data_IF_732281525998
#
_entry.id   IF_732281525998
#
_cell.length_a   1.000
_cell.length_b   1.000
_cell.length_c   1.000
_cell.angle_alpha   90.00
_cell.angle_beta   90.00
_cell.angle_gamma   90.00
#
_symmetry.space_group_name_H-M   'P 1'
#
loop_
_entity.id
_entity.type
_entity.pdbx_description
1 polymer ?
#
# COMPACT_ATOMS: atom_id res chain seq x y z
N UNK A 1 -8.10 5.30 -24.48
CA UNK A 1 -7.20 4.31 -23.96
C UNK A 1 -7.70 3.47 -22.74
N UNK A 2 -8.36 2.29 -22.76
CA UNK A 2 -8.88 1.70 -21.29
C UNK A 2 -7.74 0.99 -21.15
N UNK A 3 -7.19 1.48 -19.65
CA UNK A 3 -6.35 0.89 -18.74
C UNK A 3 -6.39 -0.17 -18.52
N UNK A 4 -5.93 -1.70 -18.22
CA UNK A 4 -6.16 -2.91 -17.55
C UNK A 4 -5.31 -2.43 -16.54
N UNK A 5 -5.83 -3.07 -15.38
CA UNK A 5 -5.59 -3.25 -13.99
C UNK A 5 -5.39 -4.45 -13.49
N UNK A 6 -3.70 -5.30 -13.70
CA UNK A 6 -3.68 -6.87 -13.85
C UNK A 6 -4.13 -7.08 -12.25
N UNK A 7 -4.09 -6.50 -11.35
CA UNK A 7 -4.25 -7.23 -10.36
C UNK A 7 -5.64 -6.78 -9.42
N UNK A 8 -6.52 -6.12 -10.02
CA UNK A 8 -7.67 -5.95 -9.73
C UNK A 8 -8.65 -7.11 -9.43
N UNK A 9 -9.40 -7.66 -8.30
CA UNK A 9 -10.49 -8.88 -9.15
C UNK A 9 -11.23 -8.33 -9.81
N UNK A 10 -11.80 -8.82 -11.00
CA UNK A 10 -12.63 -8.59 -12.04
C UNK A 10 -14.25 -8.16 -11.52
N UNK A 11 -14.56 -8.75 -10.47
CA UNK A 11 -15.86 -7.82 -10.21
C UNK A 11 -15.84 -6.38 -9.53
N UNK A 12 -14.92 -5.99 -9.76
CA UNK A 12 -14.02 -4.52 -8.91
C UNK A 12 -13.67 -3.84 -11.07
N UNK A 13 -13.73 -4.26 -11.78
CA UNK A 13 -13.21 -3.51 -12.94
C UNK A 13 -14.00 -2.48 -13.44
N UNK A 14 -15.31 -2.59 -13.11
CA UNK A 14 -16.90 -1.38 -13.71
C UNK A 14 -16.99 -0.38 -12.97
N UNK A 15 -16.28 -0.67 -11.71
CA UNK A 15 -16.33 0.57 -10.26
C UNK A 15 -14.83 1.16 -10.65
N UNK A 16 -14.14 0.84 -11.08
CA UNK A 16 -12.65 1.08 -11.44
C UNK A 16 -12.69 2.03 -12.43
N UNK A 17 -13.15 1.51 -13.44
CA UNK A 17 -13.37 2.19 -14.32
C UNK A 17 -14.50 3.83 -14.70
N UNK A 18 -15.18 3.68 -13.61
CA UNK A 18 -16.19 4.71 -13.29
C UNK A 18 -15.06 5.70 -12.66
N UNK A 19 -14.49 5.42 -11.68
CA UNK A 19 -13.78 6.20 -11.09
C UNK A 19 -12.16 7.10 -11.16
N UNK A 20 -11.81 6.13 -12.98
CA UNK A 20 -11.19 6.18 -13.22
C UNK A 20 -10.49 8.08 -13.77
N UNK A 21 -11.93 8.68 -13.73
CA UNK A 21 -11.62 10.50 -14.13
C UNK A 21 -11.22 11.12 -12.72
N UNK A 22 -11.68 10.58 -11.72
CA UNK A 22 -11.35 11.27 -10.29
C UNK A 22 -10.12 11.32 -10.08
N UNK A 23 -9.24 12.78 -9.45
CA UNK A 23 -8.16 13.26 -9.99
C UNK A 23 -7.96 13.59 -7.95
N UNK A 24 -7.17 13.05 -7.18
CA UNK A 24 -6.24 13.39 -6.13
C UNK A 24 -5.65 13.99 -5.96
N UNK A 25 -5.19 14.72 -5.01
CA UNK A 25 -4.06 15.73 -4.76
C UNK A 25 -3.52 14.53 -3.58
N UNK A 26 -2.07 15.13 -3.87
CA UNK A 26 -1.26 14.13 -2.59
C UNK A 26 -2.01 14.30 -1.49
N UNK A 27 -2.29 15.27 -0.87
CA UNK A 27 -2.93 15.35 0.61
C UNK A 27 -3.96 14.33 0.80
N UNK A 28 -5.13 14.42 0.07
CA UNK A 28 -6.19 13.24 -0.10
C UNK A 28 -5.57 11.95 -0.08
N UNK A 29 -4.84 11.90 -0.87
CA UNK A 29 -4.25 10.45 -0.83
C UNK A 29 -3.57 9.81 0.31
N UNK A 30 -2.40 10.89 0.69
CA UNK A 30 -1.55 10.90 2.24
C UNK A 30 -3.17 10.40 3.23
N UNK A 31 -4.29 11.21 3.33
CA UNK A 31 -5.43 10.87 4.47
C UNK A 31 -5.74 9.69 4.12
N UNK A 32 -6.05 9.40 2.78
CA UNK A 32 -6.83 7.87 2.54
C UNK A 32 -6.01 6.74 2.98
N UNK A 33 -4.55 6.78 2.40
CA UNK A 33 -3.75 5.57 2.88
C UNK A 33 -3.09 5.83 4.18
N UNK A 34 -3.49 6.56 5.17
CA UNK A 34 -2.93 7.38 6.43
C UNK A 34 -1.40 7.59 6.68
N UNK A 35 -0.66 8.01 5.44
CA UNK A 35 1.09 8.29 4.91
C UNK A 35 0.98 9.96 5.42
N UNK A 36 1.95 10.30 5.74
CA UNK A 36 2.00 11.63 5.20
C UNK A 36 2.70 11.84 3.62
N UNK A 37 2.54 13.23 3.22
CA UNK A 37 2.77 13.55 2.36
C UNK A 37 4.46 13.71 1.67
N UNK A 38 4.37 13.74 2.92
CA UNK A 38 6.59 13.02 2.65
C UNK A 38 7.09 12.11 2.07
N UNK A 39 6.07 10.75 2.71
CA UNK A 39 6.23 9.46 2.52
C UNK A 39 5.79 9.22 0.62
N UNK A 40 4.88 9.88 0.63
CA UNK A 40 4.39 10.06 -0.80
C UNK A 40 5.44 10.61 -1.65
N UNK A 41 6.31 11.50 -1.62
CA UNK A 41 7.17 12.37 -2.23
C UNK A 41 8.43 11.46 -2.57
N UNK A 42 8.89 10.97 -1.37
CA UNK A 42 9.95 9.99 -0.88
C UNK A 42 9.60 8.48 -2.02
N UNK A 43 8.27 7.96 -1.69
CA UNK A 43 7.73 6.74 -2.77
C UNK A 43 8.13 6.88 -4.64
N UNK A 44 7.58 8.53 -4.93
CA UNK A 44 8.18 8.67 -6.15
C UNK A 44 9.02 9.21 -6.37
N UNK A 45 10.21 9.96 -5.48
CA UNK A 45 11.49 9.66 -5.67
C UNK A 45 11.95 8.45 -5.93
N UNK A 46 11.89 7.69 -4.61
CA UNK A 46 12.73 6.09 -5.47
C UNK A 46 12.26 5.70 -6.88
N UNK A 47 11.29 6.11 -7.69
CA UNK A 47 11.64 5.31 -8.69
C UNK A 47 10.25 4.62 -9.16
N UNK A 48 9.42 4.36 -7.88
CA UNK A 48 8.45 3.16 -7.13
C UNK A 48 7.09 3.37 -8.43
N UNK A 49 7.14 4.08 -9.63
CA UNK A 49 6.42 4.16 -10.52
C UNK A 49 5.26 3.01 -10.29
N UNK A 50 5.59 1.74 -10.36
CA UNK A 50 4.95 0.67 -10.34
C UNK A 50 3.97 0.49 -9.18
N UNK A 51 4.05 1.34 -8.20
CA UNK A 51 3.40 1.02 -6.80
C UNK A 51 1.96 1.80 -7.07
N UNK A 52 1.91 3.48 -7.34
CA UNK A 52 0.87 4.32 -7.53
C UNK A 52 1.68 5.27 -8.80
N UNK A 53 1.24 4.87 -9.93
CA UNK A 53 1.31 6.13 -11.04
C UNK A 53 0.70 7.49 -10.27
N UNK A 54 0.87 8.41 -10.89
CA UNK A 54 1.11 10.13 -10.77
C UNK A 54 1.48 10.86 -11.68
N UNK A 55 0.22 12.04 -11.91
CA UNK A 55 0.48 12.73 -13.07
C UNK A 55 1.26 14.38 -12.70
N UNK A 56 1.92 15.05 -12.89
CA UNK A 56 2.45 16.20 -12.91
C UNK A 56 1.82 16.60 -13.61
N UNK A 57 0.79 18.07 -12.94
CA UNK A 57 0.25 19.05 -14.19
C UNK A 57 1.52 19.79 -14.67
N UNK A 58 0.85 20.69 -15.47
CA UNK A 58 1.61 21.86 -15.71
C UNK A 58 1.79 22.97 -14.51
N UNK A 59 2.96 23.28 -14.08
CA UNK A 59 3.46 24.44 -12.60
C UNK A 59 3.45 23.28 -11.30
N UNK A 60 3.68 22.27 -11.63
CA UNK A 60 4.75 20.83 -10.63
C UNK A 60 3.67 20.31 -9.87
N UNK A 61 2.32 20.73 -9.66
CA UNK A 61 1.33 20.00 -8.95
C UNK A 61 1.27 18.33 -9.17
N UNK A 62 1.17 17.77 -8.63
CA UNK A 62 0.93 16.16 -8.12
C UNK A 62 -0.51 15.72 -8.37
N UNK A 63 -0.86 14.68 -9.08
CA UNK A 63 -2.41 14.17 -9.03
C UNK A 63 -2.16 12.97 -9.23
N UNK A 64 -3.16 12.21 -8.42
CA UNK A 64 -3.22 10.45 -8.11
C UNK A 64 -4.96 10.13 -8.51
N UNK A 65 -4.38 9.26 -9.84
CA UNK A 65 -6.26 8.44 -10.24
C UNK A 65 -6.94 7.81 -9.20
N UNK A 66 -7.66 8.70 -8.56
CA UNK A 66 -8.37 7.42 -7.20
C UNK A 66 -8.40 5.61 -7.52
N UNK A 67 -8.58 5.54 -9.31
CA UNK A 67 -8.74 4.23 -9.54
C UNK A 67 -7.33 3.19 -9.27
N UNK A 68 -5.99 4.10 -9.35
CA UNK A 68 -4.76 3.94 -9.01
C UNK A 68 -4.47 3.75 -7.78
N UNK A 69 -4.96 4.78 -7.42
CA UNK A 69 -5.08 4.50 -5.31
C UNK A 69 -5.85 3.51 -5.16
N UNK A 70 -7.29 3.05 -5.68
CA UNK A 70 -7.52 2.11 -5.01
C UNK A 70 -6.89 0.96 -5.40
N UNK A 71 -6.15 0.31 -6.73
CA UNK A 71 -5.48 -0.84 -6.57
C UNK A 71 -4.54 -1.16 -6.17
N UNK A 72 -3.61 0.20 -6.06
CA UNK A 72 -2.71 0.01 -4.88
C UNK A 72 -2.72 -0.33 -3.04
N UNK A 73 -4.32 0.07 -2.97
CA UNK A 73 -4.64 -0.69 -1.79
C UNK A 73 -4.80 -2.17 -2.40
N UNK A 74 -5.46 -2.59 -3.52
CA UNK A 74 -6.39 -3.55 -3.38
C UNK A 74 -4.83 -4.92 -3.69
N UNK A 75 -4.07 -4.39 -4.46
CA UNK A 75 -2.36 -5.27 -4.60
C UNK A 75 -1.77 -5.43 -3.76
N UNK A 76 -1.77 -4.94 -2.51
CA UNK A 76 -1.67 -5.29 -0.60
C UNK A 76 -0.10 -4.76 -1.02
N UNK A 77 0.32 -3.85 -1.92
CA UNK A 77 1.55 -3.11 -1.61
C UNK A 77 1.59 -1.91 -0.78
N UNK A 78 0.43 -1.49 -0.30
CA UNK A 78 0.68 -0.78 1.06
C UNK A 78 -0.84 -0.68 1.52
N UNK A 79 -0.56 -0.16 2.98
CA UNK A 79 -1.03 -0.51 4.33
C UNK A 79 0.20 0.07 5.42
N UNK A 80 -0.10 0.33 6.81
CA UNK A 80 0.75 -0.04 7.75
C UNK A 80 1.27 -1.29 7.80
N UNK A 81 2.76 -1.53 8.29
CA UNK A 81 3.07 -2.74 9.01
C UNK A 81 2.48 -3.53 9.96
N UNK A 82 1.21 -3.93 9.34
CA UNK A 82 0.83 -4.47 11.03
C UNK A 82 1.54 -5.84 11.19
N UNK A 83 1.39 -6.01 12.75
CA UNK A 83 1.67 -7.67 12.91
C UNK A 83 1.69 -8.46 11.83
N UNK A 84 0.37 -8.87 11.76
CA UNK A 84 -0.16 -9.52 10.81
C UNK A 84 0.36 -10.24 9.72
N UNK A 85 0.50 -8.59 9.20
CA UNK A 85 1.20 -8.66 7.56
C UNK A 85 2.35 -9.13 7.65
N UNK A 86 3.38 -9.17 9.06
CA UNK A 86 5.01 -9.66 9.13
C UNK A 86 4.81 -10.79 9.04
N UNK A 87 3.67 -11.51 10.20
CA UNK A 87 3.74 -12.51 10.54
C UNK A 87 2.99 -13.73 9.29
N UNK A 88 2.37 -12.83 8.42
CA UNK A 88 2.00 -13.60 6.76
C UNK A 88 3.24 -13.59 6.22
N UNK A 89 3.98 -12.98 5.93
CA UNK A 89 5.64 -12.67 5.54
C UNK A 89 6.33 -13.47 6.11
N UNK A 90 6.41 -13.74 6.97
CA UNK A 90 6.95 -15.12 7.83
C UNK A 90 6.79 -16.61 7.38
N UNK A 91 5.37 -16.41 7.24
CA UNK A 91 4.75 -18.07 6.72
C UNK A 91 5.32 -18.31 5.31
N UNK A 92 5.16 -17.05 4.89
CA UNK A 92 5.66 -17.84 3.23
C UNK A 92 7.14 -17.61 3.20
N UNK A 93 8.01 -17.60 4.14
CA UNK A 93 9.37 -17.47 4.00
C UNK A 93 9.92 -19.13 3.53
N UNK A 94 10.16 -19.27 2.12
CA UNK A 94 10.44 -20.86 1.78
C UNK A 94 11.75 -21.72 2.92
N UNK A 95 12.65 -20.59 2.94
CA UNK A 95 13.98 -21.39 3.50
C UNK A 95 14.37 -21.26 4.85
N UNK A 96 13.19 -20.95 5.38
CA UNK A 96 12.85 -20.72 7.81
C UNK A 96 12.16 -22.32 7.51
N UNK A 97 12.78 -22.93 8.92
CA UNK A 97 12.15 -23.96 9.55
C UNK A 97 10.56 -23.76 10.03
N UNK A 98 9.45 -24.40 10.10
CA UNK A 98 8.47 -24.28 10.66
C UNK A 98 8.71 -23.64 12.25
N UNK A 99 9.70 -24.44 12.78
CA UNK A 99 9.99 -24.15 14.43
C UNK A 99 10.67 -22.47 14.47
N UNK A 100 11.29 -22.15 13.71
CA UNK A 100 12.12 -21.18 13.86
C UNK A 100 10.93 -19.28 12.82
N UNK A 101 9.60 -20.12 12.51
CA UNK A 101 9.05 -18.76 12.07
C UNK A 101 8.09 -18.81 13.58
N UNK A 102 7.66 -19.80 13.78
CA UNK A 102 7.00 -19.36 15.21
C UNK A 102 7.76 -18.54 16.08
N UNK A 103 9.26 -18.88 16.30
CA UNK A 103 9.72 -18.32 17.33
C UNK A 103 9.84 -16.69 16.45
N UNK A 104 10.05 -16.41 15.55
CA UNK A 104 9.84 -14.81 14.80
C UNK A 104 8.77 -14.58 15.09
N UNK A 105 7.51 -14.92 14.58
CA UNK A 105 6.05 -14.58 15.36
C UNK A 105 5.93 -14.31 16.14
N UNK A 106 6.26 -15.30 17.63
CA UNK A 106 6.22 -14.72 18.89
C UNK A 106 7.39 -13.52 19.20
N UNK A 107 8.54 -13.26 18.92
CA UNK A 107 9.19 -12.21 19.15
C UNK A 107 8.49 -10.84 18.71
N UNK A 108 8.05 -10.92 17.44
CA UNK A 108 7.44 -9.69 17.13
C UNK A 108 5.64 -9.80 17.67
N UNK A 109 5.19 -10.67 18.39
CA UNK A 109 4.06 -10.20 19.27
C UNK A 109 4.57 -9.57 20.51
N UNK A 110 5.71 -10.34 21.38
CA UNK A 110 6.33 -9.51 22.46
C UNK A 110 6.73 -8.29 22.16
N UNK A 111 7.20 -8.04 21.08
CA UNK A 111 7.99 -6.37 20.69
C UNK A 111 6.72 -5.47 20.50
N UNK A 112 5.27 -5.42 20.46
CA UNK A 112 3.98 -4.74 19.84
C UNK A 112 3.38 -4.84 20.84
N UNK A 113 3.21 -5.67 21.59
CA UNK A 113 2.05 -5.89 23.19
C UNK A 113 2.27 -4.78 23.86
N UNK A 114 1.74 -3.52 24.20
CA UNK A 114 2.28 -2.45 24.96
C UNK A 114 2.57 -2.62 25.73
N UNK A 115 3.71 -3.02 26.73
CA UNK A 115 3.77 -2.98 28.43
C UNK A 115 3.27 -1.88 28.92
N UNK A 116 1.69 -2.78 29.69
CA UNK A 116 0.78 -1.76 30.07
C UNK A 116 1.69 -0.17 30.68
N UNK A 117 0.83 0.64 30.89
CA UNK A 117 0.88 1.96 31.42
C UNK A 117 0.60 1.42 32.97
N UNK A 118 2.14 1.77 33.93
CA UNK A 118 2.00 1.94 35.14
C UNK A 118 1.56 3.31 35.23
#
# INVERSE_FOLDING_TARGET
MIRVYPNAPDAYKPLIELIGDYLLKASEVAEHLRYSEQHLANMRRAGNKTFMPWIALPGGAIRYRMADVVAAQIGGTTGPLTLDRVNLAIATCRDVTPEVKLLMQEHLRKAFVPTGTD
#
